data_IF_844993642329
#
_entry.id   IF_844993642329
#
_cell.length_a   1.000
_cell.length_b   1.000
_cell.length_c   1.000
_cell.angle_alpha   90.00
_cell.angle_beta   90.00
_cell.angle_gamma   90.00
#
_symmetry.space_group_name_H-M   'P 1'
#
loop_
_entity.id
_entity.type
_entity.pdbx_description
1 polymer ?
#
# COMPACT_ATOMS: atom_id res chain seq x y z
N UNK A 1 -6.04 15.91 69.07
CA UNK A 1 -7.03 16.71 68.71
C UNK A 1 -6.34 17.83 69.29
N UNK A 2 -6.25 19.01 68.32
CA UNK A 2 -7.28 19.65 67.63
C UNK A 2 -7.17 20.19 66.28
N UNK A 3 -8.32 20.15 65.49
CA UNK A 3 -8.88 20.13 64.07
C UNK A 3 -8.88 21.97 63.81
N UNK A 4 -8.65 21.90 62.45
CA UNK A 4 -8.81 23.04 62.04
C UNK A 4 -9.23 23.16 60.48
N UNK A 5 -10.17 23.87 60.14
CA UNK A 5 -11.53 23.99 59.30
C UNK A 5 -11.34 24.32 57.72
N UNK A 6 -12.52 24.63 56.57
CA UNK A 6 -12.72 25.10 55.76
C UNK A 6 -14.31 25.79 56.26
N UNK A 7 -14.53 26.77 56.75
CA UNK A 7 -14.54 27.91 55.74
C UNK A 7 -15.55 28.07 54.66
N UNK A 8 -16.92 28.79 55.41
CA UNK A 8 -17.77 29.72 54.83
C UNK A 8 -18.35 29.44 52.97
N UNK A 9 -19.50 28.90 53.32
CA UNK A 9 -20.43 29.56 51.98
C UNK A 9 -20.73 30.81 51.92
N UNK A 10 -21.10 31.14 50.90
CA UNK A 10 -21.68 32.79 50.54
C UNK A 10 -21.88 32.17 49.18
N UNK A 11 -23.18 32.47 48.60
CA UNK A 11 -24.03 33.75 47.48
C UNK A 11 -22.52 33.59 46.35
N UNK A 12 -23.40 33.77 44.97
CA UNK A 12 -24.38 34.35 44.57
C UNK A 12 -24.35 33.71 42.72
N UNK A 13 -25.51 34.32 42.29
CA UNK A 13 -25.93 34.70 40.78
C UNK A 13 -26.09 34.52 39.70
N UNK A 14 -27.01 33.87 38.96
CA UNK A 14 -28.17 33.24 37.82
C UNK A 14 -26.83 34.48 36.42
N UNK A 15 -26.38 33.96 35.44
CA UNK A 15 -26.68 34.42 34.12
C UNK A 15 -27.29 33.55 32.86
N UNK A 16 -27.91 33.50 32.17
CA UNK A 16 -28.82 33.53 31.73
C UNK A 16 -27.47 33.13 30.14
N UNK A 17 -27.72 31.53 29.52
CA UNK A 17 -27.07 31.62 28.32
C UNK A 17 -27.81 31.36 27.21
N UNK A 18 -27.87 32.32 26.44
CA UNK A 18 -28.41 32.69 25.35
C UNK A 18 -27.95 31.42 24.06
N UNK A 19 -28.47 30.66 23.17
CA UNK A 19 -28.03 30.80 21.74
C UNK A 19 -27.57 29.39 21.62
N UNK A 20 -27.88 28.59 20.80
CA UNK A 20 -27.63 27.39 20.13
C UNK A 20 -28.63 26.54 19.47
N UNK A 21 -29.32 27.17 18.44
CA UNK A 21 -30.73 26.69 17.42
C UNK A 21 -29.61 27.01 16.22
N UNK A 22 -29.57 25.84 15.27
CA UNK A 22 -29.52 26.18 13.98
C UNK A 22 -30.10 24.74 13.25
N UNK A 23 -31.39 25.01 13.22
CA UNK A 23 -32.22 23.67 12.44
C UNK A 23 -33.11 24.64 11.24
N UNK A 24 -31.77 24.58 10.06
CA UNK A 24 -32.28 25.04 8.73
C UNK A 24 -32.99 23.58 8.18
N UNK A 25 -34.76 23.34 9.09
CA UNK A 25 -34.91 22.31 8.12
C UNK A 25 -36.65 23.50 7.26
N UNK A 26 -36.70 23.14 5.60
CA UNK A 26 -37.37 24.29 5.27
C UNK A 26 -39.03 23.42 5.85
N UNK A 27 -39.65 24.47 6.45
CA UNK A 27 -41.54 24.08 6.92
C UNK A 27 -42.18 24.21 5.47
N UNK A 28 -43.27 23.01 5.33
CA UNK A 28 -44.40 23.30 4.38
C UNK A 28 -45.16 23.77 4.96
N UNK A 29 -45.29 25.02 4.65
CA UNK A 29 -46.94 26.17 4.71
C UNK A 29 -47.79 24.87 3.41
N UNK A 30 -48.76 24.75 3.56
CA UNK A 30 -49.76 24.32 2.69
C UNK A 30 -50.62 25.42 2.70
N UNK A 31 -50.49 26.07 1.15
CA UNK A 31 -51.83 26.75 0.38
C UNK A 31 -52.12 26.51 -0.68
N UNK A 32 -53.47 26.27 -0.94
CA UNK A 32 -54.15 25.95 -2.29
C UNK A 32 -53.99 26.75 -3.42
N UNK A 33 -53.50 25.89 -4.82
CA UNK A 33 -53.59 26.48 -5.85
C UNK A 33 -52.22 26.18 -6.57
N UNK A 34 -53.19 25.60 -7.67
CA UNK A 34 -53.14 25.29 -8.93
C UNK A 34 -51.79 25.70 -9.67
N UNK A 35 -50.77 24.81 -9.58
CA UNK A 35 -50.08 25.19 -11.05
C UNK A 35 -49.18 23.91 -11.28
N UNK A 36 -49.00 23.34 -11.97
CA UNK A 36 -48.01 22.34 -12.71
C UNK A 36 -46.89 22.59 -12.45
N UNK A 37 -45.62 21.75 -11.51
CA UNK A 37 -44.45 21.53 -11.15
C UNK A 37 -44.18 20.64 -12.05
N UNK A 38 -43.25 20.90 -13.54
CA UNK A 38 -42.34 20.46 -14.16
C UNK A 38 -40.82 20.42 -12.64
N UNK A 39 -39.89 19.53 -12.60
CA UNK A 39 -39.24 19.25 -11.89
C UNK A 39 -37.86 20.48 -12.43
N UNK A 40 -37.80 21.53 -11.60
CA UNK A 40 -36.77 22.29 -12.15
C UNK A 40 -35.32 21.91 -12.28
N UNK A 41 -34.87 21.37 -12.81
CA UNK A 41 -34.17 20.45 -13.35
C UNK A 41 -32.47 21.83 -12.91
N UNK A 42 -31.66 21.25 -12.04
CA UNK A 42 -30.47 22.11 -11.93
C UNK A 42 -30.43 22.80 -13.18
N UNK A 43 -30.31 24.54 -13.02
CA UNK A 43 -29.83 24.96 -14.45
C UNK A 43 -28.15 25.42 -14.99
N UNK A 44 -27.52 24.01 -14.12
CA UNK A 44 -25.69 24.57 -14.07
C UNK A 44 -25.09 23.18 -14.85
N UNK A 45 -26.57 21.95 -15.22
CA UNK A 45 -25.53 20.74 -16.01
C UNK A 45 -26.51 21.20 -17.66
N UNK A 46 -25.38 21.27 -18.63
CA UNK A 46 -26.00 21.01 -19.45
C UNK A 46 -26.15 19.50 -20.45
N UNK A 47 -26.74 19.00 -21.18
CA UNK A 47 -26.82 17.97 -21.81
C UNK A 47 -25.94 16.78 -21.63
N UNK A 48 -25.96 15.50 -21.32
CA UNK A 48 -24.71 14.49 -21.97
C UNK A 48 -25.02 14.17 -23.18
N UNK A 49 -23.84 14.02 -23.74
CA UNK A 49 -23.20 13.59 -24.74
C UNK A 49 -23.70 11.80 -24.62
N UNK A 50 -24.26 11.35 -26.03
CA UNK A 50 -24.30 9.99 -25.73
C UNK A 50 -23.01 9.08 -26.36
N UNK A 51 -22.11 10.03 -26.91
CA UNK A 51 -21.13 8.89 -27.77
C UNK A 51 -19.85 9.41 -26.73
N UNK A 52 -19.72 10.32 -26.21
CA UNK A 52 -18.45 10.41 -25.12
C UNK A 52 -18.95 9.80 -23.61
N UNK A 53 -20.30 10.29 -23.36
CA UNK A 53 -20.76 10.29 -21.89
C UNK A 53 -20.50 11.29 -20.71
N UNK A 54 -19.94 12.17 -21.99
CA UNK A 54 -19.35 13.65 -21.23
C UNK A 54 -20.53 14.41 -20.94
N UNK A 55 -20.59 15.19 -19.56
CA UNK A 55 -21.94 16.07 -19.40
C UNK A 55 -21.41 17.77 -20.57
N UNK A 56 -21.85 18.55 -21.07
CA UNK A 56 -21.56 19.95 -21.42
C UNK A 56 -21.91 20.61 -20.19
N UNK A 57 -20.80 21.45 -20.55
CA UNK A 57 -20.73 22.65 -19.71
C UNK A 57 -21.78 23.71 -19.09
N UNK A 58 -22.16 23.56 -20.99
CA UNK A 58 -23.47 25.00 -20.92
C UNK A 58 -24.88 24.33 -21.51
N UNK A 59 -26.13 24.92 -21.47
CA UNK A 59 -27.39 24.41 -21.42
C UNK A 59 -27.46 24.98 -22.98
N UNK A 60 -26.85 24.84 -23.79
CA UNK A 60 -27.38 24.80 -25.16
C UNK A 60 -28.06 23.88 -25.78
N UNK A 61 -29.29 24.07 -26.08
CA UNK A 61 -29.99 23.04 -26.83
C UNK A 61 -29.49 22.91 -27.93
N UNK A 62 -29.65 21.37 -28.12
CA UNK A 62 -29.25 20.87 -29.61
C UNK A 62 -30.46 21.54 -30.58
N UNK A 63 -30.59 22.83 -31.06
CA UNK A 63 -31.65 22.89 -32.15
C UNK A 63 -30.92 22.77 -33.24
N UNK A 64 -31.64 21.92 -33.75
CA UNK A 64 -30.83 21.05 -35.47
C UNK A 64 -31.43 22.75 -36.40
N UNK A 65 -30.59 24.00 -36.31
CA UNK A 65 -31.12 25.18 -36.79
C UNK A 65 -30.19 25.30 -38.03
N UNK A 66 -30.25 24.55 -39.23
CA UNK A 66 -29.19 25.18 -39.91
C UNK A 66 -29.24 26.46 -40.85
N UNK A 67 -29.15 27.53 -39.94
CA UNK A 67 -29.01 28.70 -40.60
C UNK A 67 -28.00 29.50 -40.16
N UNK A 68 -26.57 28.87 -41.00
CA UNK A 68 -25.15 29.24 -40.99
C UNK A 68 -25.20 30.51 -40.91
N UNK A 69 -25.05 31.19 -39.82
CA UNK A 69 -25.04 32.69 -39.60
C UNK A 69 -23.63 32.99 -40.52
N UNK A 70 -23.91 33.02 -41.52
CA UNK A 70 -23.02 34.04 -42.39
C UNK A 70 -22.02 35.44 -41.85
N UNK A 71 -21.62 35.50 -40.72
CA UNK A 71 -20.70 36.52 -40.25
C UNK A 71 -20.30 36.24 -38.70
N UNK A 72 -19.61 37.12 -38.12
CA UNK A 72 -19.02 37.02 -36.73
C UNK A 72 -20.02 36.40 -35.70
N UNK A 73 -20.54 35.69 -34.98
CA UNK A 73 -21.36 35.54 -34.03
C UNK A 73 -21.42 36.95 -33.25
N UNK A 74 -23.28 37.21 -32.86
CA UNK A 74 -23.36 38.38 -32.12
C UNK A 74 -23.47 37.92 -30.55
N UNK A 75 -24.11 37.08 -30.30
CA UNK A 75 -24.51 36.35 -29.02
C UNK A 75 -23.67 34.67 -28.43
N UNK A 76 -23.87 34.32 -27.59
CA UNK A 76 -22.16 33.84 -26.88
C UNK A 76 -23.18 32.14 -27.09
N UNK A 77 -24.77 32.20 -27.65
CA UNK A 77 -25.47 31.15 -27.85
C UNK A 77 -25.23 30.56 -29.51
N UNK A 78 -24.84 31.48 -30.46
CA UNK A 78 -24.85 31.61 -31.35
C UNK A 78 -23.10 30.71 -31.45
N UNK A 79 -22.47 31.83 -31.00
CA UNK A 79 -21.08 31.32 -31.02
C UNK A 79 -20.66 29.70 -30.55
N UNK A 80 -21.46 29.19 -29.26
CA UNK A 80 -20.98 27.76 -29.10
C UNK A 80 -21.48 26.95 -30.40
N UNK A 81 -23.05 27.50 -30.67
CA UNK A 81 -23.20 26.55 -31.77
C UNK A 81 -22.45 26.41 -32.99
N UNK A 82 -21.90 27.56 -33.59
CA UNK A 82 -21.25 28.00 -34.85
C UNK A 82 -19.66 27.09 -34.44
N UNK A 83 -18.75 26.87 -32.81
CA UNK A 83 -17.90 26.29 -32.69
C UNK A 83 -18.21 24.72 -32.39
N UNK A 84 -19.60 23.80 -31.72
CA UNK A 84 -19.64 22.84 -32.11
C UNK A 84 -20.09 22.28 -33.67
N UNK A 85 -20.79 22.94 -34.78
CA UNK A 85 -20.42 22.59 -36.01
C UNK A 85 -18.97 22.69 -36.63
N UNK A 86 -18.23 23.57 -35.98
CA UNK A 86 -16.71 23.25 -36.50
C UNK A 86 -16.43 22.17 -35.61
N UNK A 87 -16.42 21.90 -34.52
CA UNK A 87 -16.10 20.73 -33.97
C UNK A 87 -16.27 19.52 -34.29
N UNK A 88 -17.58 19.09 -35.13
CA UNK A 88 -18.41 18.24 -35.65
C UNK A 88 -17.62 17.78 -36.79
N UNK A 89 -17.19 19.10 -37.35
CA UNK A 89 -15.93 18.95 -39.20
C UNK A 89 -14.96 17.97 -38.85
N UNK A 90 -14.54 18.10 -37.68
CA UNK A 90 -13.47 17.96 -37.15
C UNK A 90 -12.76 16.13 -36.73
N UNK A 91 -11.80 15.71 -36.99
CA UNK A 91 -12.06 14.15 -36.89
C UNK A 91 -11.41 14.38 -35.21
N UNK A 92 -12.95 12.79 -34.28
CA UNK A 92 -12.72 13.37 -32.90
C UNK A 92 -10.89 13.19 -32.11
N UNK A 93 -10.23 12.25 -33.15
CA UNK A 93 -8.86 11.72 -32.80
C UNK A 93 -7.79 12.15 -34.27
N UNK A 94 -7.10 12.59 -33.79
CA UNK A 94 -5.77 13.01 -34.64
C UNK A 94 -4.81 12.35 -34.12
N UNK A 95 -3.85 10.82 -34.59
CA UNK A 95 -2.83 10.85 -34.59
C UNK A 95 -1.86 11.16 -35.50
N UNK A 96 -1.13 12.20 -35.07
CA UNK A 96 0.62 12.41 -36.24
C UNK A 96 1.81 11.60 -35.81
N UNK A 97 2.39 10.96 -36.71
CA UNK A 97 3.58 10.85 -36.41
C UNK A 97 4.71 11.79 -36.79
N UNK A 98 5.08 11.77 -35.29
CA UNK A 98 6.17 12.77 -35.06
C UNK A 98 7.45 12.04 -35.68
N UNK A 99 7.68 12.46 -36.98
CA UNK A 99 8.77 12.35 -37.98
C UNK A 99 10.12 13.46 -37.13
N UNK A 100 10.52 12.82 -35.73
CA UNK A 100 11.91 13.18 -35.29
C UNK A 100 13.14 12.82 -36.50
N UNK A 101 13.14 14.06 -37.05
CA UNK A 101 14.32 14.21 -38.19
C UNK A 101 15.41 13.98 -37.16
N UNK A 102 15.85 12.79 -37.92
CA UNK A 102 17.38 12.73 -36.83
C UNK A 102 17.99 13.85 -36.32
N UNK A 103 17.96 13.78 -35.13
CA UNK A 103 19.34 14.52 -33.61
C UNK A 103 18.94 13.81 -32.80
N UNK A 104 18.26 12.58 -31.99
CA UNK A 104 18.01 12.02 -31.04
C UNK A 104 17.71 10.48 -30.53
N UNK A 105 18.72 10.45 -31.62
CA UNK A 105 19.21 8.54 -30.74
C UNK A 105 19.65 8.69 -29.66
N UNK A 106 19.15 9.72 -29.21
CA UNK A 106 20.46 10.00 -27.98
C UNK A 106 19.57 10.65 -26.69
N UNK A 107 18.27 10.57 -26.32
CA UNK A 107 16.99 10.58 -25.47
C UNK A 107 16.04 10.09 -25.54
N UNK A 108 15.86 8.96 -26.07
CA UNK A 108 14.84 7.78 -26.09
C UNK A 108 15.57 6.53 -25.05
N UNK A 109 16.30 7.28 -24.27
CA UNK A 109 16.56 6.19 -23.28
C UNK A 109 15.44 6.20 -22.34
N UNK A 110 14.76 5.35 -22.68
CA UNK A 110 13.93 4.52 -21.50
C UNK A 110 13.43 5.19 -20.39
N UNK A 111 12.32 5.71 -20.43
CA UNK A 111 11.34 5.68 -19.05
C UNK A 111 11.03 4.57 -18.60
N UNK A 112 11.87 3.70 -18.71
CA UNK A 112 11.97 2.08 -17.51
C UNK A 112 12.25 2.85 -16.38
N UNK A 113 11.48 3.10 -15.37
CA UNK A 113 11.63 3.81 -14.39
C UNK A 113 12.59 3.29 -13.09
N UNK A 114 13.92 3.95 -12.88
CA UNK A 114 14.99 3.56 -12.43
C UNK A 114 14.47 4.63 -11.23
N UNK A 115 13.99 4.67 -10.39
CA UNK A 115 13.52 5.11 -9.15
C UNK A 115 15.17 4.51 -8.23
N UNK A 116 16.37 4.64 -8.08
CA UNK A 116 17.09 4.67 -7.42
C UNK A 116 17.75 6.08 -7.11
N UNK A 117 18.05 6.89 -6.36
CA UNK A 117 18.75 7.81 -5.66
C UNK A 117 20.39 7.92 -5.76
N UNK A 118 20.31 8.85 -5.98
CA UNK A 118 22.09 9.74 -5.96
C UNK A 118 21.74 10.99 -6.75
N UNK A 119 22.27 11.92 -6.14
CA UNK A 119 22.63 13.65 -5.86
C UNK A 119 23.28 13.73 -7.33
N UNK A 120 23.96 15.06 -7.70
CA UNK A 120 24.23 15.62 -8.72
C UNK A 120 25.96 15.56 -8.38
N UNK A 121 26.87 15.51 -9.28
CA UNK A 121 28.17 15.94 -10.11
C UNK A 121 29.07 14.80 -9.96
N UNK A 122 29.50 14.52 -11.34
CA UNK A 122 30.25 14.08 -11.86
C UNK A 122 30.37 13.82 -13.44
N UNK A 123 30.72 14.52 -14.64
CA UNK A 123 30.96 14.45 -15.93
C UNK A 123 31.54 13.52 -16.23
N UNK A 124 31.03 12.26 -16.79
CA UNK A 124 32.02 11.04 -17.48
C UNK A 124 32.36 11.40 -18.54
N UNK A 125 33.88 11.19 -18.77
CA UNK A 125 34.70 11.30 -20.00
C UNK A 125 34.45 10.41 -20.65
N UNK A 126 34.60 10.15 -22.06
CA UNK A 126 34.62 9.40 -23.00
C UNK A 126 35.72 8.56 -23.10
N UNK A 127 34.97 7.06 -23.34
CA UNK A 127 35.91 6.14 -22.70
C UNK A 127 36.19 5.42 -24.40
N UNK A 128 37.39 5.28 -24.70
CA UNK A 128 37.74 4.37 -25.97
C UNK A 128 37.23 3.12 -26.03
N UNK A 129 37.10 2.48 -27.34
CA UNK A 129 36.58 1.31 -28.01
C UNK A 129 37.01 0.36 -27.16
N UNK A 130 36.29 -0.86 -27.57
CA UNK A 130 36.25 -2.00 -26.81
C UNK A 130 37.47 -3.06 -27.11
N UNK A 131 38.63 -3.14 -26.40
CA UNK A 131 39.84 -3.94 -25.59
C UNK A 131 39.00 -5.22 -25.67
N UNK A 132 39.44 -6.52 -26.54
CA UNK A 132 38.96 -7.78 -26.62
C UNK A 132 38.73 -7.73 -24.78
N UNK A 133 37.44 -8.72 -24.51
CA UNK A 133 37.32 -9.54 -23.36
C UNK A 133 38.48 -10.39 -23.13
N UNK A 134 39.01 -10.35 -21.78
CA UNK A 134 39.85 -11.02 -20.80
C UNK A 134 39.50 -11.08 -19.55
N UNK A 135 38.63 -11.37 -19.20
CA UNK A 135 38.24 -12.01 -17.04
C UNK A 135 37.01 -11.84 -17.47
N UNK A 136 36.49 -13.11 -17.09
CA UNK A 136 35.00 -13.70 -16.53
C UNK A 136 35.40 -13.45 -15.01
N UNK A 137 34.99 -12.24 -14.23
CA UNK A 137 34.54 -12.32 -13.12
C UNK A 137 33.36 -13.03 -12.67
N UNK A 138 32.88 -14.09 -12.52
CA UNK A 138 32.05 -15.12 -12.23
C UNK A 138 31.36 -14.70 -10.68
N UNK A 139 30.91 -13.53 -10.66
CA UNK A 139 30.33 -13.31 -9.29
C UNK A 139 29.04 -14.17 -9.19
N UNK A 140 28.89 -14.74 -8.11
CA UNK A 140 27.80 -15.82 -8.45
C UNK A 140 26.43 -14.58 -7.95
N UNK A 141 25.80 -14.43 -9.07
CA UNK A 141 24.14 -14.00 -8.69
C UNK A 141 23.67 -14.74 -7.92
N UNK A 142 23.59 -13.79 -6.91
CA UNK A 142 22.80 -14.49 -5.61
C UNK A 142 21.22 -14.29 -5.25
N UNK A 143 20.65 -13.47 -6.29
CA UNK A 143 19.24 -13.14 -6.15
C UNK A 143 18.41 -13.94 -7.48
N UNK A 144 18.86 -15.19 -8.16
CA UNK A 144 18.34 -15.98 -8.45
C UNK A 144 17.55 -16.77 -7.16
N UNK A 145 16.03 -16.88 -7.99
CA UNK A 145 15.27 -17.78 -7.79
C UNK A 145 15.40 -18.65 -6.88
N UNK A 146 15.73 -19.58 -5.44
CA UNK A 146 15.41 -20.53 -5.37
C UNK A 146 14.60 -21.99 -5.93
N UNK A 147 15.36 -22.90 -5.84
CA UNK A 147 14.31 -23.93 -5.82
C UNK A 147 14.05 -24.81 -5.37
N UNK A 148 12.69 -25.16 -4.96
CA UNK A 148 11.94 -25.66 -3.82
C UNK A 148 11.44 -26.74 -4.57
N UNK A 149 11.78 -27.86 -3.89
CA UNK A 149 10.92 -29.27 -3.78
C UNK A 149 9.33 -29.21 -3.81
N UNK A 150 8.38 -29.35 -4.81
CA UNK A 150 6.95 -29.22 -4.70
C UNK A 150 6.46 -30.11 -3.50
N UNK A 151 6.42 -31.37 -3.39
CA UNK A 151 6.14 -31.96 -2.27
C UNK A 151 6.70 -31.66 -1.26
N UNK A 152 7.88 -31.01 -0.69
CA UNK A 152 7.78 -30.25 0.48
C UNK A 152 7.07 -29.24 0.51
N UNK A 153 6.59 -28.03 -0.51
CA UNK A 153 6.07 -27.15 -0.63
C UNK A 153 4.47 -27.25 -0.48
N UNK A 154 3.97 -28.20 -1.30
CA UNK A 154 2.67 -28.32 -0.93
C UNK A 154 2.28 -28.59 1.19
N UNK A 155 3.11 -29.50 1.40
CA UNK A 155 2.95 -30.27 2.33
C UNK A 155 3.11 -28.69 3.48
N UNK A 156 3.62 -28.22 3.28
CA UNK A 156 4.57 -26.87 4.38
C UNK A 156 2.95 -26.18 3.86
N UNK A 157 2.29 -25.45 2.81
CA UNK A 157 2.17 -24.50 2.84
C UNK A 157 0.44 -24.74 3.14
N UNK A 158 0.25 -26.17 3.05
CA UNK A 158 -0.97 -26.47 3.91
C UNK A 158 -1.17 -26.69 4.91
N UNK A 159 0.60 -27.22 6.05
CA UNK A 159 0.49 -27.19 7.62
C UNK A 159 0.02 -25.81 7.56
N UNK A 160 1.63 -24.63 7.26
CA UNK A 160 1.13 -23.14 7.39
C UNK A 160 -0.01 -22.82 7.32
N UNK A 161 -1.17 -22.75 6.22
CA UNK A 161 -2.37 -22.43 6.21
C UNK A 161 -3.68 -22.75 7.40
N UNK A 162 -3.32 -24.51 7.68
CA UNK A 162 -4.13 -25.16 8.98
C UNK A 162 -3.42 -24.02 10.28
N UNK A 163 -2.55 -23.97 10.59
CA UNK A 163 -2.02 -23.33 11.82
C UNK A 163 -2.39 -21.83 12.00
N UNK A 164 -2.34 -20.88 10.96
CA UNK A 164 -2.51 -19.78 10.67
C UNK A 164 -3.94 -19.58 11.02
N UNK A 165 -4.87 -20.40 10.31
CA UNK A 165 -6.40 -20.09 10.41
C UNK A 165 -6.55 -20.27 12.09
N UNK A 166 -5.92 -21.84 12.49
CA UNK A 166 -6.58 -21.86 14.17
C UNK A 166 -6.28 -21.10 14.76
N UNK A 167 -4.65 -20.16 15.08
CA UNK A 167 -4.34 -19.37 15.52
C UNK A 167 -5.48 -18.06 15.55
N UNK A 168 -5.54 -17.69 13.96
CA UNK A 168 -6.37 -16.15 14.16
C UNK A 168 -7.87 -16.11 14.76
N UNK A 169 -8.47 -17.72 14.94
CA UNK A 169 -9.42 -17.73 15.68
C UNK A 169 -9.28 -17.70 17.20
N UNK A 170 -7.82 -18.61 17.05
CA UNK A 170 -8.11 -18.19 18.54
C UNK A 170 -7.66 -16.86 19.49
N UNK A 171 -6.73 -16.19 18.34
CA UNK A 171 -6.33 -14.71 18.75
C UNK A 171 -7.70 -13.86 19.29
N UNK A 172 -8.85 -13.52 18.02
CA UNK A 172 -10.26 -13.14 17.77
C UNK A 172 -10.44 -13.77 19.25
N UNK A 173 -10.75 -14.82 19.67
CA UNK A 173 -11.77 -15.30 20.71
C UNK A 173 -11.16 -14.63 21.94
N UNK A 174 -9.65 -14.64 22.09
CA UNK A 174 -9.40 -14.32 23.47
C UNK A 174 -9.45 -12.37 23.62
N UNK A 175 -9.36 -12.09 22.42
CA UNK A 175 -9.79 -10.30 22.50
C UNK A 175 -11.49 -10.15 23.25
N UNK A 176 -11.94 -10.80 23.08
CA UNK A 176 -13.46 -10.50 23.12
C UNK A 176 -13.93 -11.21 24.85
N UNK A 177 -12.59 -11.85 25.82
CA UNK A 177 -12.67 -12.16 27.19
C UNK A 177 -12.11 -11.43 27.93
N UNK A 178 -11.40 -10.17 27.60
CA UNK A 178 -10.77 -9.17 28.03
C UNK A 178 -9.47 -9.41 28.35
N UNK A 179 -8.88 -8.24 29.22
CA UNK A 179 -7.42 -8.29 30.03
C UNK A 179 -7.13 -9.43 30.30
N UNK A 180 -5.94 -10.07 30.00
CA UNK A 180 -5.33 -11.53 30.39
C UNK A 180 -4.93 -10.75 31.79
N UNK A 181 -4.79 -10.86 32.98
CA UNK A 181 -3.93 -11.08 33.98
C UNK A 181 -2.46 -11.61 33.60
N UNK A 182 -1.70 -11.01 33.65
CA UNK A 182 -0.06 -11.27 33.76
C UNK A 182 0.50 -10.93 32.15
N UNK A 183 0.50 -9.17 32.47
CA UNK A 183 1.45 -8.39 31.08
C UNK A 183 2.57 -9.01 31.53
N UNK A 184 2.98 -9.41 30.42
CA UNK A 184 4.48 -9.54 29.99
C UNK A 184 5.42 -8.61 29.67
N UNK A 185 6.21 -7.83 30.50
CA UNK A 185 6.55 -6.74 30.08
C UNK A 185 7.22 -6.67 28.28
N UNK A 186 6.90 -6.45 27.39
CA UNK A 186 7.71 -6.41 26.21
C UNK A 186 8.16 -5.47 26.11
N UNK A 187 9.83 -5.80 25.43
CA UNK A 187 10.61 -4.77 25.03
C UNK A 187 9.96 -3.61 24.21
N UNK A 188 11.17 -2.48 24.41
CA UNK A 188 10.62 -1.28 23.28
C UNK A 188 11.71 -1.11 22.43
N UNK A 189 12.57 -1.63 22.60
CA UNK A 189 13.93 -1.16 21.69
C UNK A 189 14.60 -2.49 20.83
N UNK A 190 14.74 -2.22 19.68
CA UNK A 190 15.73 -3.05 18.92
C UNK A 190 16.76 -3.94 19.32
N UNK A 191 17.45 -3.57 20.73
CA UNK A 191 18.64 -4.33 21.06
C UNK A 191 18.09 -5.11 22.10
N UNK A 192 16.95 -4.77 23.15
CA UNK A 192 16.56 -5.55 24.02
C UNK A 192 14.99 -6.46 23.32
N UNK A 193 14.88 -6.30 22.16
CA UNK A 193 14.15 -7.42 21.58
C UNK A 193 15.02 -7.88 21.12
N UNK A 194 16.04 -8.05 20.59
CA UNK A 194 17.31 -8.96 20.22
C UNK A 194 17.38 -9.71 20.68
N UNK A 195 17.87 -9.49 22.18
CA UNK A 195 18.40 -10.15 23.54
C UNK A 195 17.39 -10.77 24.11
N UNK A 196 15.81 -10.28 24.40
CA UNK A 196 14.72 -11.40 24.84
C UNK A 196 14.08 -12.41 23.23
N UNK A 197 14.46 -12.16 22.26
CA UNK A 197 14.53 -13.07 21.02
C UNK A 197 15.36 -14.08 20.98
N UNK A 198 16.65 -13.49 21.21
CA UNK A 198 17.66 -14.80 21.16
C UNK A 198 17.98 -15.60 22.23
N UNK A 199 16.88 -15.46 23.64
CA UNK A 199 16.76 -15.86 24.87
C UNK A 199 16.31 -17.26 24.52
N UNK A 200 16.81 -18.25 24.84
CA UNK A 200 16.30 -19.54 24.94
C UNK A 200 15.12 -20.13 25.96
N UNK A 201 15.05 -19.17 26.87
CA UNK A 201 13.93 -19.42 27.55
C UNK A 201 12.56 -18.35 27.07
N UNK A 202 12.86 -18.00 26.36
CA UNK A 202 11.57 -16.69 25.72
C UNK A 202 11.06 -17.57 24.57
N UNK A 203 10.64 -18.76 24.46
CA UNK A 203 10.47 -19.58 23.37
C UNK A 203 8.93 -18.58 22.81
N UNK A 204 8.84 -18.04 21.30
CA UNK A 204 7.29 -17.45 21.33
C UNK A 204 6.38 -18.69 21.44
N UNK A 205 5.38 -17.91 22.68
CA UNK A 205 4.37 -18.25 23.34
C UNK A 205 2.81 -17.97 22.73
N UNK A 206 1.85 -18.36 22.97
CA UNK A 206 0.92 -17.85 22.64
C UNK A 206 0.00 -16.85 23.67
N UNK A 207 0.56 -17.04 24.56
CA UNK A 207 0.51 -15.67 25.43
C UNK A 207 0.79 -14.36 24.77
N UNK A 208 2.67 -14.14 24.88
CA UNK A 208 2.89 -13.18 24.34
C UNK A 208 2.56 -12.76 22.52
N UNK A 209 2.40 -13.77 21.61
CA UNK A 209 1.84 -13.74 20.42
C UNK A 209 0.44 -12.76 20.53
N UNK A 210 -0.53 -12.98 21.23
CA UNK A 210 -1.60 -12.29 21.65
C UNK A 210 -1.51 -11.04 22.21
N UNK A 211 -0.36 -10.78 22.69
CA UNK A 211 0.51 -9.14 23.53
C UNK A 211 1.01 -8.29 22.52
N UNK A 212 1.08 -8.87 21.40
CA UNK A 212 1.59 -8.12 20.08
C UNK A 212 0.88 -7.39 19.29
N UNK A 213 1.01 -6.56 19.10
CA UNK A 213 -0.07 -5.75 18.25
C UNK A 213 0.77 -6.02 16.74
N UNK A 214 -0.15 -5.38 16.20
CA UNK A 214 0.13 -5.75 14.15
C UNK A 214 1.46 -4.99 14.28
N UNK A 215 1.38 -3.60 14.37
CA UNK A 215 2.78 -2.41 14.00
C UNK A 215 3.89 -3.32 14.89
N UNK A 216 3.63 -4.04 15.92
CA UNK A 216 5.07 -4.33 16.46
C UNK A 216 5.23 -5.70 15.90
N UNK A 217 4.62 -7.07 15.44
CA UNK A 217 4.86 -8.04 14.23
C UNK A 217 5.33 -7.49 13.29
N UNK A 218 4.86 -6.44 12.54
CA UNK A 218 5.42 -5.87 11.11
C UNK A 218 7.23 -5.64 11.64
N UNK A 219 6.79 -4.91 12.71
CA UNK A 219 8.13 -3.92 13.32
C UNK A 219 9.17 -5.09 13.35
N UNK A 220 9.39 -6.27 14.39
CA UNK A 220 9.83 -7.14 14.27
C UNK A 220 10.33 -8.01 13.40
N UNK A 221 9.47 -8.16 12.46
CA UNK A 221 10.25 -9.14 10.98
C UNK A 221 10.91 -7.95 10.01
N UNK A 222 10.87 -6.54 10.35
CA UNK A 222 12.01 -5.71 9.67
C UNK A 222 13.02 -6.27 10.64
N UNK A 223 13.16 -5.89 11.65
CA UNK A 223 14.69 -6.30 12.69
C UNK A 223 15.19 -7.86 12.22
N UNK A 224 14.34 -8.81 12.16
CA UNK A 224 15.04 -10.15 11.85
C UNK A 224 15.93 -9.86 10.57
N UNK A 225 15.32 -9.09 9.64
CA UNK A 225 16.49 -8.86 7.78
C UNK A 225 17.63 -8.46 8.77
N UNK A 226 17.99 -7.88 9.94
CA UNK A 226 19.29 -7.23 10.56
C UNK A 226 20.10 -8.86 10.66
N UNK A 227 19.21 -9.64 11.49
CA UNK A 227 19.34 -10.49 12.13
C UNK A 227 19.61 -11.73 11.75
N UNK A 228 19.35 -12.15 10.43
CA UNK A 228 19.24 -12.85 9.61
C UNK A 228 20.88 -13.25 8.74
N UNK A 229 21.42 -14.37 9.07
CA UNK A 229 22.75 -14.85 8.87
C UNK A 229 22.61 -16.24 8.73
N UNK A 230 23.73 -16.81 7.96
CA UNK A 230 24.22 -17.82 7.43
C UNK A 230 24.15 -19.30 8.92
N UNK A 231 24.54 -18.36 9.63
CA UNK A 231 24.07 -19.48 10.81
C UNK A 231 23.53 -18.62 11.71
N UNK A 232 22.08 -19.35 12.09
CA UNK A 232 21.05 -18.80 12.35
C UNK A 232 20.80 -19.12 13.80
N UNK A 233 20.43 -18.50 14.54
CA UNK A 233 19.84 -19.24 15.79
C UNK A 233 18.77 -20.13 15.48
N UNK A 234 18.31 -21.49 16.09
CA UNK A 234 17.54 -21.90 16.03
C UNK A 234 15.84 -21.22 16.16
N UNK A 235 16.15 -20.35 18.19
CA UNK A 235 15.43 -19.53 18.58
C UNK A 235 14.90 -18.26 17.54
N UNK A 236 15.26 -17.91 16.87
CA UNK A 236 15.42 -17.26 15.83
C UNK A 236 14.54 -17.30 14.38
N UNK A 237 14.91 -18.76 14.29
CA UNK A 237 14.08 -19.14 13.41
C UNK A 237 12.49 -19.34 13.45
N UNK A 238 12.50 -20.24 14.83
CA UNK A 238 10.88 -20.25 15.72
C UNK A 238 10.30 -18.67 15.63
N UNK A 239 11.27 -17.65 16.20
CA UNK A 239 10.20 -16.21 16.30
C UNK A 239 9.73 -16.10 14.67
N UNK A 240 10.88 -15.85 13.69
CA UNK A 240 10.34 -15.41 12.39
C UNK A 240 9.24 -16.59 11.98
N UNK A 241 8.63 -17.62 12.06
CA UNK A 241 7.73 -18.68 11.86
C UNK A 241 6.62 -17.83 12.81
N UNK A 242 6.73 -17.72 13.84
CA UNK A 242 5.42 -17.49 14.67
C UNK A 242 4.97 -15.75 14.38
N UNK A 243 5.96 -15.01 14.15
CA UNK A 243 5.19 -13.65 13.54
C UNK A 243 4.87 -13.86 12.35
N UNK A 244 5.18 -15.07 11.62
CA UNK A 244 4.36 -15.12 10.37
C UNK A 244 2.99 -15.23 10.20
N UNK A 245 3.21 -16.63 11.32
CA UNK A 245 1.96 -16.70 11.37
C UNK A 245 0.88 -16.06 12.05
N UNK A 246 1.37 -14.81 12.73
CA UNK A 246 0.55 -13.72 13.34
C UNK A 246 0.15 -12.85 12.54
N UNK A 247 0.77 -12.67 11.72
CA UNK A 247 0.63 -11.80 10.44
C UNK A 247 -0.61 -11.91 9.48
N UNK A 248 -1.48 -10.83 9.35
CA UNK A 248 -2.63 -11.71 9.00
C UNK A 248 -2.34 -11.98 7.50
N UNK A 249 -3.77 -12.46 6.44
CA UNK A 249 -3.40 -12.73 4.97
C UNK A 249 -3.25 -11.44 4.68
N UNK A 250 -4.41 -10.35 5.12
CA UNK A 250 -3.74 -9.19 3.86
C UNK A 250 -3.36 -8.17 4.49
N UNK A 251 -2.28 -7.89 3.82
CA UNK A 251 -1.18 -6.75 4.10
C UNK A 251 -0.88 -5.91 3.23
N UNK A 252 -0.72 -4.47 4.19
CA UNK A 252 0.00 -2.99 3.45
C UNK A 252 1.09 -3.48 1.93
N UNK A 253 1.29 -2.45 1.29
CA UNK A 253 2.21 -2.60 0.27
C UNK A 253 3.74 -2.56 0.97
N UNK A 254 3.28 -1.71 1.80
CA UNK A 254 4.55 -1.32 3.19
C UNK A 254 4.82 -2.53 3.52
N UNK A 255 4.09 -3.36 3.98
CA UNK A 255 4.27 -4.79 4.83
C UNK A 255 4.82 -5.62 4.11
N UNK A 256 4.09 -6.04 2.84
CA UNK A 256 5.05 -6.48 1.78
C UNK A 256 6.17 -6.38 1.38
N UNK A 257 6.39 -4.88 1.21
CA UNK A 257 7.96 -4.34 0.90
C UNK A 257 8.91 -5.02 2.08
N UNK A 258 8.64 -4.97 3.26
CA UNK A 258 9.33 -5.13 4.93
C UNK A 258 9.38 -6.68 4.72
N UNK A 259 8.72 -7.55 3.97
CA UNK A 259 8.75 -8.90 4.32
C UNK A 259 9.48 -9.15 2.68
N UNK A 260 8.70 -8.42 1.64
CA UNK A 260 10.43 -9.09 0.60
C UNK A 260 11.51 -8.67 1.05
N UNK A 261 11.83 -7.65 1.37
CA UNK A 261 13.49 -7.27 1.90
C UNK A 261 13.79 -8.43 2.90
N UNK A 262 12.69 -9.22 3.64
CA UNK A 262 13.56 -10.24 4.50
C UNK A 262 13.86 -11.22 3.71
N UNK A 263 12.66 -11.53 2.70
CA UNK A 263 13.25 -12.49 1.63
C UNK A 263 13.99 -12.86 0.98
N UNK A 264 14.44 -11.94 0.77
CA UNK A 264 15.53 -11.32 -0.62
C UNK A 264 16.55 -11.35 0.47
N UNK A 265 17.28 -11.34 1.47
CA UNK A 265 17.83 -11.22 2.49
C UNK A 265 18.40 -12.72 2.99
N UNK A 266 17.31 -13.54 3.05
CA UNK A 266 17.59 -14.85 3.13
C UNK A 266 17.45 -15.53 1.76
N UNK A 267 16.93 -15.20 0.62
CA UNK A 267 17.70 -16.12 -0.77
C UNK A 267 19.16 -15.64 -1.06
N UNK A 268 19.70 -13.77 -0.52
CA UNK A 268 21.19 -14.26 -0.97
C UNK A 268 22.09 -14.95 0.13
N UNK A 269 21.42 -15.27 1.50
CA UNK A 269 22.29 -16.27 2.42
C UNK A 269 22.43 -17.40 1.80
N UNK A 270 20.97 -17.99 0.99
CA UNK A 270 20.96 -19.59 0.60
C UNK A 270 21.61 -19.68 -0.71
N UNK A 271 21.96 -19.01 -1.52
CA UNK A 271 22.79 -18.94 -2.87
C UNK A 271 24.11 -18.18 -3.04
N UNK A 272 24.75 -18.26 -1.52
CA UNK A 272 25.96 -17.82 -1.29
C UNK A 272 26.49 -18.81 -1.01
N UNK A 273 27.49 -19.52 -2.12
CA UNK A 273 28.42 -20.53 -2.37
C UNK A 273 29.48 -20.75 -0.96
N UNK A 274 29.57 -19.52 -0.56
CA UNK A 274 30.71 -19.38 0.64
C UNK A 274 30.32 -19.66 2.08
N UNK A 275 29.00 -19.59 2.27
CA UNK A 275 28.21 -20.16 3.35
C UNK A 275 27.91 -21.53 3.56
N UNK A 276 28.47 -22.11 4.38
CA UNK A 276 27.89 -23.30 4.94
C UNK A 276 27.13 -23.64 5.75
N UNK A 277 25.68 -23.90 5.47
CA UNK A 277 24.32 -23.66 5.93
C UNK A 277 24.20 -24.93 6.65
N UNK A 278 23.41 -24.59 7.94
CA UNK A 278 23.08 -25.82 8.86
C UNK A 278 22.09 -25.91 8.57
N UNK A 279 21.52 -27.53 8.34
CA UNK A 279 20.04 -28.03 7.75
C UNK A 279 18.82 -26.91 8.48
N UNK A 280 18.93 -26.79 9.88
CA UNK A 280 17.59 -26.22 10.46
C UNK A 280 17.92 -24.83 10.18
N UNK A 281 18.87 -23.81 9.30
CA UNK A 281 19.62 -22.57 9.14
C UNK A 281 18.65 -22.93 7.34
N UNK A 282 18.85 -23.79 6.76
CA UNK A 282 18.11 -23.72 5.55
C UNK A 282 16.75 -24.11 5.40
N UNK A 283 16.46 -24.97 5.85
CA UNK A 283 15.05 -25.53 6.63
C UNK A 283 13.83 -23.56 6.82
N UNK A 284 14.64 -23.12 7.66
CA UNK A 284 14.45 -21.62 8.20
C UNK A 284 14.14 -20.90 6.65
N UNK A 285 15.26 -20.56 6.05
CA UNK A 285 15.01 -19.62 4.91
C UNK A 285 14.23 -20.08 3.73
N UNK A 286 14.22 -21.78 3.76
CA UNK A 286 12.98 -22.27 2.81
C UNK A 286 11.94 -22.03 3.39
N UNK A 287 11.29 -21.90 4.24
CA UNK A 287 10.10 -21.66 4.72
C UNK A 287 9.76 -20.28 4.62
N UNK A 288 10.64 -19.14 4.91
CA UNK A 288 10.60 -17.98 5.09
C UNK A 288 10.10 -17.28 3.16
N UNK A 289 10.57 -18.37 2.18
CA UNK A 289 10.77 -17.81 0.68
C UNK A 289 9.59 -18.37 0.73
N UNK A 290 9.16 -19.73 0.85
CA UNK A 290 7.39 -20.15 0.70
C UNK A 290 6.46 -19.44 1.36
N UNK A 291 6.67 -18.76 2.40
CA UNK A 291 5.18 -17.96 3.16
C UNK A 291 5.42 -16.87 2.53
N UNK A 292 6.59 -15.86 1.88
CA UNK A 292 6.64 -14.98 1.00
C UNK A 292 5.78 -14.72 -0.19
N UNK A 293 6.85 -15.97 -0.60
CA UNK A 293 6.19 -16.38 -2.66
C UNK A 293 5.39 -16.99 -2.80
N UNK A 294 4.73 -17.68 -1.98
CA UNK A 294 3.28 -18.36 -2.26
C UNK A 294 2.11 -17.46 -1.57
N UNK A 295 2.09 -17.25 -0.11
CA UNK A 295 1.06 -17.04 0.74
C UNK A 295 0.81 -15.27 0.55
N UNK A 296 1.85 -14.92 0.15
CA UNK A 296 1.63 -13.18 0.01
C UNK A 296 2.56 -12.56 -1.15
N UNK A 297 2.06 -13.67 -2.14
CA UNK A 297 2.17 -13.47 -3.81
C UNK A 297 3.36 -12.76 -4.02
N UNK A 298 4.35 -12.86 -3.64
CA UNK A 298 6.41 -12.06 -4.13
C UNK A 298 6.60 -13.51 -4.81
N UNK A 299 5.88 -13.93 -6.01
CA UNK A 299 6.40 -15.45 -6.74
C UNK A 299 7.45 -15.49 -7.67
N UNK A 300 8.04 -14.34 -7.98
CA UNK A 300 9.23 -13.55 -8.20
C UNK A 300 10.77 -14.26 -7.47
N UNK A 301 10.68 -14.79 -6.28
CA UNK A 301 11.20 -15.30 -5.71
C UNK A 301 11.46 -16.81 -5.24
N UNK A 302 10.79 -17.21 -5.82
CA UNK A 302 10.76 -18.96 -5.87
C UNK A 302 10.53 -19.66 -7.19
N UNK A 303 11.27 -20.83 -7.35
CA UNK A 303 10.58 -21.68 -8.49
C UNK A 303 10.44 -22.98 -7.69
N UNK A 304 9.13 -23.12 -7.83
CA UNK A 304 8.53 -24.58 -7.50
C UNK A 304 9.14 -25.90 -8.60
N UNK A 305 9.40 -26.86 -7.96
CA UNK A 305 9.65 -27.58 -9.11
C UNK A 305 9.36 -29.23 -8.41
#
# INVERSE_FOLDING_TARGET
MPKRPPRARDSEVSLDYDGLDCEYGPRKRQIGGRYESEPVKGVTSGPVDVESGQRSAFPVANTNNDGAVSGPPLNVSDYLLAVRAEAQARPSFVASEQNFRSHSDRILRSYDGDYINSSPGSRPEPRPEPRAASSESSEPDLTRPVVISKQWHDQFVKQFTEVHGALADRVKYRSDLGPADGAIELPHTLSKWRQFILTPVNAPTLKILQQLDHMTVVKLLGYCRKWASARMDPNLGKWIYALLIKLPHVVTGEEVSILRQLAKKCLCIRNNPHDELDPVTQYTLDMILCVVGDIYGQSDLIIIK
#
